data_IF_852013720595
#
_entry.id   IF_852013720595
#
_cell.length_a   1.000
_cell.length_b   1.000
_cell.length_c   1.000
_cell.angle_alpha   90.00
_cell.angle_beta   90.00
_cell.angle_gamma   90.00
#
_symmetry.space_group_name_H-M   'P 1'
#
loop_
_entity.id
_entity.type
_entity.pdbx_description
1 polymer ?
#
# COMPACT_ATOMS: atom_id res chain seq x y z
N UNK A 1 20.56 -5.49 7.70
CA UNK A 1 21.60 -4.23 7.63
C UNK A 1 20.75 -2.95 8.31
N UNK A 2 21.17 -1.79 8.88
CA UNK A 2 20.30 -0.82 9.06
C UNK A 2 19.83 -0.02 7.83
N UNK A 3 18.79 0.41 7.87
CA UNK A 3 18.37 1.37 6.57
C UNK A 3 17.32 1.86 6.38
N UNK A 4 17.10 3.41 6.04
CA UNK A 4 16.03 4.01 6.24
C UNK A 4 15.06 3.76 4.93
N UNK A 5 14.35 3.29 5.00
CA UNK A 5 13.19 2.39 4.12
C UNK A 5 11.97 3.98 3.84
N UNK A 6 11.99 3.92 2.86
CA UNK A 6 11.53 5.32 2.13
C UNK A 6 9.74 4.80 2.17
N UNK A 7 9.22 3.69 1.55
CA UNK A 7 7.66 3.21 1.84
C UNK A 7 7.43 2.96 3.71
N UNK A 8 8.07 2.63 4.52
CA UNK A 8 7.73 2.88 6.01
C UNK A 8 8.18 4.24 6.45
N UNK A 9 8.74 4.98 6.17
CA UNK A 9 8.37 6.53 6.04
C UNK A 9 7.21 7.18 5.89
N UNK A 10 6.91 6.77 4.26
CA UNK A 10 5.98 7.18 3.65
C UNK A 10 4.63 7.35 4.48
N UNK A 11 4.54 5.76 5.10
CA UNK A 11 3.43 5.78 6.12
C UNK A 11 2.90 6.81 7.20
N UNK A 12 3.33 7.44 7.57
CA UNK A 12 3.45 8.53 8.45
C UNK A 12 2.69 9.25 8.66
N UNK A 13 2.27 9.66 7.00
CA UNK A 13 1.26 10.53 6.45
C UNK A 13 -0.24 9.79 6.12
N UNK A 14 0.02 8.38 5.92
CA UNK A 14 -1.28 7.80 6.00
C UNK A 14 -1.67 7.87 7.59
N UNK A 15 -0.84 7.36 8.54
CA UNK A 15 -1.23 7.21 9.71
C UNK A 15 -1.48 8.60 10.57
N UNK A 16 -1.41 9.99 10.34
CA UNK A 16 -1.71 11.23 10.86
C UNK A 16 -3.41 11.45 9.72
N UNK A 17 -3.20 11.37 8.85
CA UNK A 17 -4.80 11.07 7.89
C UNK A 17 -5.42 10.75 8.06
N UNK A 18 -5.43 9.15 8.64
CA UNK A 18 -6.44 8.11 9.35
C UNK A 18 -6.26 8.44 10.73
N UNK A 19 -5.68 9.61 11.60
CA UNK A 19 -5.88 9.94 13.05
C UNK A 19 -7.26 10.91 12.86
N UNK A 20 -6.72 12.11 11.92
CA UNK A 20 -7.47 13.01 11.35
C UNK A 20 -9.08 12.60 11.43
N UNK A 21 -9.22 11.72 9.88
CA UNK A 21 -10.42 10.80 9.89
C UNK A 21 -11.17 10.28 10.59
N UNK A 22 -10.76 9.91 11.75
CA UNK A 22 -10.81 9.80 13.11
C UNK A 22 -11.75 10.27 14.10
N UNK A 23 -11.27 11.92 14.43
CA UNK A 23 -11.06 12.46 15.68
C UNK A 23 -11.27 13.99 14.77
N UNK A 24 -10.80 14.10 14.01
CA UNK A 24 -11.29 15.60 13.69
C UNK A 24 -10.17 16.83 14.29
N UNK A 25 -9.18 16.17 15.23
CA UNK A 25 -8.49 16.56 16.16
C UNK A 25 -7.17 17.36 15.28
N UNK A 26 -7.39 18.48 14.89
CA UNK A 26 -6.79 19.70 14.12
C UNK A 26 -5.41 19.98 14.83
N UNK A 27 -5.59 19.99 16.16
CA UNK A 27 -4.09 20.23 17.07
C UNK A 27 -3.10 19.53 16.90
N UNK A 28 -3.57 17.93 16.63
CA UNK A 28 -2.41 16.73 16.24
C UNK A 28 -2.01 17.25 14.87
N UNK A 29 -2.98 17.38 14.31
CA UNK A 29 -2.16 17.31 12.52
C UNK A 29 -1.15 18.42 12.56
N UNK A 30 -1.28 19.92 12.98
CA UNK A 30 -0.44 20.88 13.06
C UNK A 30 0.77 20.50 13.94
N UNK A 31 0.58 19.46 14.78
CA UNK A 31 1.58 18.66 15.56
C UNK A 31 2.67 18.05 14.91
N UNK A 32 2.23 17.27 14.12
CA UNK A 32 2.71 16.38 13.39
C UNK A 32 2.95 16.68 12.20
N UNK A 33 2.75 17.78 11.57
CA UNK A 33 3.01 18.30 10.36
C UNK A 33 4.11 18.41 10.07
N UNK A 34 4.93 19.16 11.25
CA UNK A 34 6.73 19.17 10.40
C UNK A 34 7.02 17.66 10.24
N UNK A 35 6.75 16.46 11.18
CA UNK A 35 7.01 14.55 10.69
C UNK A 35 7.00 14.40 9.71
N UNK A 36 5.34 14.84 9.33
CA UNK A 36 5.16 14.44 7.68
C UNK A 36 5.78 15.02 6.61
N UNK A 37 5.96 16.35 6.71
CA UNK A 37 6.92 17.08 5.66
C UNK A 37 8.38 16.73 5.50
N UNK A 38 8.96 16.42 6.64
CA UNK A 38 10.25 15.89 6.58
C UNK A 38 10.55 14.24 6.23
N UNK A 39 8.99 13.91 6.34
CA UNK A 39 9.04 11.76 6.10
C UNK A 39 9.26 12.31 4.51
N UNK A 40 8.28 13.07 4.60
CA UNK A 40 7.81 13.52 2.52
C UNK A 40 8.59 13.58 1.83
N UNK A 41 9.67 15.00 2.13
CA UNK A 41 10.83 15.32 1.83
C UNK A 41 11.68 14.17 1.62
N UNK A 42 12.22 13.28 2.66
CA UNK A 42 13.11 12.39 2.53
C UNK A 42 12.61 10.89 1.52
N UNK A 43 11.30 10.79 1.32
CA UNK A 43 10.64 10.11 0.22
C UNK A 43 11.04 10.71 -1.43
N UNK A 44 10.98 11.82 -1.49
CA UNK A 44 11.00 12.99 -2.64
C UNK A 44 12.54 12.89 -3.03
N UNK A 45 13.31 12.53 -1.98
CA UNK A 45 15.24 12.73 -2.21
C UNK A 45 15.27 11.87 -2.81
N UNK A 46 14.35 10.25 -2.35
CA UNK A 46 15.08 9.22 -3.47
C UNK A 46 13.98 8.76 -4.61
N UNK A 47 13.14 9.90 -5.31
CA UNK A 47 12.67 9.63 -6.86
C UNK A 47 14.01 9.77 -7.53
N UNK A 48 13.58 9.22 -8.90
CA UNK A 48 14.32 8.90 -10.02
C UNK A 48 14.19 9.88 -10.98
N UNK A 49 14.85 10.51 -11.78
CA UNK A 49 14.09 11.44 -12.81
C UNK A 49 13.35 10.45 -13.92
N UNK A 50 13.14 9.24 -13.57
CA UNK A 50 12.47 8.35 -14.42
C UNK A 50 10.82 8.22 -13.67
N UNK A 51 10.42 8.70 -12.30
CA UNK A 51 9.63 8.65 -11.55
C UNK A 51 9.52 7.87 -10.34
N UNK A 52 10.15 6.70 -10.21
CA UNK A 52 10.12 5.65 -9.59
C UNK A 52 10.97 5.86 -8.16
N UNK A 53 10.93 5.74 -6.89
CA UNK A 53 11.15 6.05 -5.69
C UNK A 53 11.94 4.96 -5.09
N UNK A 54 13.26 5.01 -5.08
CA UNK A 54 14.64 3.80 -4.60
C UNK A 54 14.43 3.48 -3.16
N UNK A 55 14.06 2.37 -3.32
CA UNK A 55 14.05 1.38 -1.75
C UNK A 55 14.13 2.13 -0.56
N UNK A 56 15.33 2.67 -0.10
CA UNK A 56 15.56 2.58 0.90
C UNK A 56 17.48 3.73 0.70
N UNK A 57 17.68 3.78 2.24
CA UNK A 57 19.01 4.83 1.91
C UNK A 57 19.64 3.85 2.85
N UNK A 58 21.04 3.96 2.83
CA UNK A 58 22.16 3.63 3.92
C UNK A 58 22.40 4.42 4.79
N UNK A 59 22.74 3.95 6.33
CA UNK A 59 22.80 5.13 7.50
C UNK A 59 24.27 6.10 6.63
N UNK A 60 25.06 6.16 5.55
CA UNK A 60 25.93 6.98 5.11
C UNK A 60 25.37 7.27 4.25
N UNK A 61 24.48 7.64 4.24
CA UNK A 61 23.71 8.54 3.38
C UNK A 61 23.43 7.84 1.65
N UNK A 62 24.14 6.67 1.17
CA UNK A 62 24.10 6.41 -0.08
C UNK A 62 22.49 5.71 -0.12
N UNK A 63 21.86 6.07 -1.29
CA UNK A 63 20.47 5.49 -2.04
C UNK A 63 21.06 4.36 -2.32
N UNK A 64 19.79 3.20 -2.50
CA UNK A 64 19.65 1.57 -2.98
C UNK A 64 19.41 1.80 -4.68
N UNK A 65 20.13 0.73 -4.90
CA UNK A 65 19.89 1.39 -6.97
C UNK A 65 18.94 0.48 -6.87
N UNK A 66 17.70 0.02 -6.63
CA UNK A 66 16.69 -0.25 -6.92
C UNK A 66 15.63 0.31 -6.11
N UNK A 67 14.33 0.25 -7.35
CA UNK A 67 12.81 0.73 -6.41
C UNK A 67 11.97 -0.72 -6.54
N UNK A 68 11.09 -0.81 -5.56
CA UNK A 68 10.19 -2.00 -5.24
C UNK A 68 8.50 -1.26 -6.15
N UNK A 69 7.97 -2.09 -6.94
CA UNK A 69 6.86 -1.82 -7.17
C UNK A 69 5.99 -1.62 -6.12
N UNK A 70 5.64 -2.53 -4.66
CA UNK A 70 5.01 -2.71 -4.18
C UNK A 70 5.21 -1.95 -3.11
N UNK A 71 6.70 -1.15 -3.26
CA UNK A 71 6.60 0.29 -2.43
C UNK A 71 6.44 1.10 -2.71
N UNK A 72 6.84 1.38 -4.23
CA UNK A 72 6.39 2.18 -4.78
C UNK A 72 4.85 2.91 -4.83
N UNK A 73 4.11 1.66 -4.73
CA UNK A 73 2.30 1.92 -4.98
C UNK A 73 2.11 2.31 -3.52
N UNK A 74 2.53 1.44 -2.35
CA UNK A 74 2.29 2.62 -1.11
C UNK A 74 2.55 3.70 -0.83
N UNK A 75 3.72 4.46 -1.58
CA UNK A 75 4.32 5.53 -1.61
C UNK A 75 2.98 6.32 -1.83
N UNK A 76 2.26 5.88 -3.23
CA UNK A 76 1.40 6.83 -4.25
C UNK A 76 0.07 7.12 -2.86
N UNK A 77 -0.10 6.35 -2.47
CA UNK A 77 -1.08 6.39 -1.66
C UNK A 77 -0.47 7.42 -0.15
N UNK A 78 0.31 7.08 0.50
CA UNK A 78 0.87 8.02 1.34
C UNK A 78 1.25 9.03 1.56
N UNK A 79 1.93 9.58 -0.56
CA UNK A 79 1.89 11.03 -0.48
C UNK A 79 0.10 11.96 -1.01
N UNK A 80 -0.60 11.13 -1.75
CA UNK A 80 -2.08 11.65 -1.52
C UNK A 80 -2.69 11.39 -0.27
N UNK A 81 -2.35 10.83 0.82
CA UNK A 81 -2.61 11.54 1.99
C UNK A 81 -1.84 12.43 2.64
N UNK A 82 -0.80 13.03 2.05
CA UNK A 82 0.12 14.08 2.09
C UNK A 82 -0.52 15.34 1.62
N UNK A 83 -0.82 15.16 0.49
CA UNK A 83 -1.48 16.21 0.00
C UNK A 83 -2.51 16.80 0.29
N UNK A 84 -3.40 15.62 0.95
CA UNK A 84 -5.22 16.10 1.93
C UNK A 84 -4.52 16.90 2.71
N UNK A 85 -3.08 16.39 3.46
CA UNK A 85 -3.25 16.55 5.07
C UNK A 85 -2.34 18.10 4.95
N UNK A 86 -1.73 18.36 3.78
CA UNK A 86 -1.16 19.84 3.53
C UNK A 86 -2.84 21.13 2.79
N UNK A 87 -3.52 20.64 1.94
CA UNK A 87 -4.54 21.14 1.87
C UNK A 87 -5.35 21.58 3.34
N UNK A 88 -5.60 20.28 4.11
CA UNK A 88 -6.30 21.00 5.23
C UNK A 88 -5.70 21.66 6.23
N UNK A 89 -4.23 22.09 6.43
CA UNK A 89 -3.42 22.75 6.97
C UNK A 89 -3.35 24.06 6.15
N UNK A 90 -4.07 24.13 4.97
CA UNK A 90 -3.45 25.21 4.05
C UNK A 90 -1.83 25.57 3.69
N UNK A 91 -1.46 24.43 3.15
CA UNK A 91 -0.23 24.13 2.54
C UNK A 91 -0.40 24.44 1.37
N UNK A 92 0.91 24.41 0.71
CA UNK A 92 0.70 24.71 -0.86
C UNK A 92 1.95 23.70 -1.33
N UNK A 93 1.58 22.66 -1.38
CA UNK A 93 3.30 21.19 -1.71
C UNK A 93 3.11 20.66 -3.64
N UNK A 94 2.90 21.83 -4.66
CA UNK A 94 2.56 21.23 -5.87
C UNK A 94 4.07 20.25 -6.45
N UNK A 95 5.43 20.33 -5.44
CA UNK A 95 6.08 19.61 -5.65
C UNK A 95 5.78 17.84 -5.05
N UNK A 96 4.79 17.94 -3.99
CA UNK A 96 4.42 16.91 -4.03
C UNK A 96 3.37 16.26 -4.23
N UNK A 97 2.81 16.77 -5.38
CA UNK A 97 1.77 16.82 -6.17
C UNK A 97 2.21 16.22 -7.76
N UNK A 98 3.55 16.88 -7.91
CA UNK A 98 4.26 16.74 -9.56
C UNK A 98 5.07 15.05 -9.21
N UNK A 99 5.76 15.23 -7.90
CA UNK A 99 5.93 13.48 -7.83
C UNK A 99 4.79 12.65 -7.17
N UNK A 100 3.67 12.83 -7.00
CA UNK A 100 3.24 11.22 -6.73
C UNK A 100 2.73 11.19 -8.41
N UNK A 101 2.46 12.39 -9.56
CA UNK A 101 2.18 12.21 -10.90
C UNK A 101 3.36 11.31 -11.65
N UNK A 102 4.29 12.02 -11.29
CA UNK A 102 5.32 11.15 -11.79
C UNK A 102 5.50 9.45 -11.27
N UNK A 103 5.41 9.67 -10.11
CA UNK A 103 5.55 7.71 -9.57
C UNK A 103 4.37 7.29 -9.87
N UNK A 104 2.77 7.71 -9.97
CA UNK A 104 1.83 7.10 -10.24
C UNK A 104 1.87 6.56 -11.62
N UNK A 105 2.64 7.47 -12.58
CA UNK A 105 2.89 7.23 -14.30
C UNK A 105 3.64 5.90 -14.15
N UNK A 106 4.95 5.88 -13.11
CA UNK A 106 5.66 4.70 -13.63
C UNK A 106 5.35 3.81 -12.90
N UNK A 107 4.11 3.54 -11.98
CA UNK A 107 3.52 2.33 -11.45
C UNK A 107 3.10 2.02 -12.34
N UNK A 108 1.77 3.09 -13.11
CA UNK A 108 1.17 1.97 -14.30
C UNK A 108 1.59 1.63 -15.32
N UNK A 109 2.44 2.34 -16.04
CA UNK A 109 2.91 2.44 -17.49
C UNK A 109 4.02 1.81 -17.57
N UNK A 110 5.39 1.70 -16.51
CA UNK A 110 6.27 1.28 -16.69
C UNK A 110 6.67 -0.23 -15.50
N UNK A 111 6.29 -0.91 -15.82
CA UNK A 111 6.06 -1.84 -14.23
C UNK A 111 7.15 -2.80 -14.57
N UNK A 112 7.77 -2.90 -15.54
CA UNK A 112 8.77 -3.61 -15.74
C UNK A 112 9.94 -2.83 -16.71
N UNK A 113 10.96 -2.87 -16.05
CA UNK A 113 12.41 -2.26 -16.12
C UNK A 113 12.41 -0.93 -14.83
N UNK A 114 12.02 -0.48 -14.13
CA UNK A 114 11.68 0.22 -13.32
C UNK A 114 11.62 -0.04 -11.81
N UNK A 115 11.19 -1.52 -11.71
CA UNK A 115 11.27 -1.99 -10.73
C UNK A 115 12.13 -3.02 -10.36
N UNK A 116 12.34 -3.65 -9.22
CA UNK A 116 13.25 -4.73 -9.34
C UNK A 116 12.11 -6.30 -9.11
N UNK A 117 12.32 -7.16 -10.05
CA UNK A 117 11.38 -8.22 -10.72
C UNK A 117 11.27 -8.66 -9.29
N UNK A 118 10.06 -9.01 -8.98
CA UNK A 118 9.38 -9.24 -7.55
C UNK A 118 7.90 -9.87 -8.27
N UNK A 119 7.43 -10.59 -9.67
CA UNK A 119 6.40 -10.31 -9.85
C UNK A 119 5.74 -12.33 -8.91
N UNK A 120 6.43 -12.84 -8.32
CA UNK A 120 6.15 -13.81 -7.41
C UNK A 120 5.39 -13.60 -6.31
N UNK A 121 5.82 -12.58 -5.66
CA UNK A 121 5.13 -11.95 -4.60
C UNK A 121 3.47 -10.94 -5.23
N UNK A 122 2.92 -11.76 -3.96
CA UNK A 122 1.04 -11.31 -4.59
C UNK A 122 1.10 -9.34 -4.05
N UNK A 123 1.82 -9.11 -3.34
CA UNK A 123 1.42 -7.92 -3.12
C UNK A 123 2.21 -6.58 -4.51
N UNK A 124 3.02 -7.16 -5.55
CA UNK A 124 3.29 -6.50 -6.85
C UNK A 124 1.88 -6.49 -7.44
N UNK A 125 1.24 -7.06 -6.97
CA UNK A 125 -0.10 -7.99 -8.03
C UNK A 125 -0.87 -6.40 -7.24
N UNK A 126 -1.43 -6.58 -6.64
CA UNK A 126 -2.71 -6.31 -6.08
C UNK A 126 -2.27 -4.71 -5.09
N UNK A 127 -0.76 -4.38 -4.73
CA UNK A 127 -0.41 -2.77 -4.30
C UNK A 127 -0.81 -1.74 -5.40
N UNK A 128 -0.70 -1.98 -6.86
CA UNK A 128 -1.04 -1.34 -7.62
C UNK A 128 -1.83 -0.68 -7.76
N UNK A 129 -3.28 -1.22 -7.64
CA UNK A 129 -4.88 -0.96 -7.17
C UNK A 129 -5.12 -0.35 -6.04
N UNK A 130 -4.93 -1.05 -4.85
CA UNK A 130 -4.59 -0.34 -3.37
C UNK A 130 -4.30 1.00 -3.29
N UNK A 131 -3.00 0.85 -3.45
CA UNK A 131 -2.27 2.29 -3.84
C UNK A 131 -2.56 3.53 -4.65
N UNK A 132 -3.62 2.91 -5.86
CA UNK A 132 -4.58 4.01 -6.68
C UNK A 132 -3.51 4.56 -7.63
N UNK A 133 -2.83 4.16 -8.22
CA UNK A 133 -1.87 4.30 -9.17
C UNK A 133 -2.81 3.60 -10.68
N UNK A 134 -3.55 2.64 -10.38
CA UNK A 134 -4.33 2.05 -11.07
C UNK A 134 -5.71 1.92 -10.80
N UNK A 135 -6.81 2.42 -11.20
CA UNK A 135 -8.12 2.54 -10.90
C UNK A 135 -9.03 1.75 -12.30
N UNK A 136 -10.33 2.21 -11.50
CA UNK A 136 -11.38 1.80 -12.65
C UNK A 136 -11.55 0.55 -13.09
N UNK A 137 -11.78 0.66 -14.62
CA UNK A 137 -11.56 -0.97 -15.42
C UNK A 137 -10.14 -1.29 -15.66
N UNK A 138 -8.99 -0.52 -15.27
CA UNK A 138 -8.07 -0.80 -15.81
C UNK A 138 -7.71 -1.77 -14.24
N UNK A 139 -8.24 -1.37 -13.47
CA UNK A 139 -7.81 -2.00 -11.70
C UNK A 139 -8.87 -3.60 -11.85
N UNK A 140 -9.47 -3.38 -12.27
CA UNK A 140 -10.40 -4.77 -12.72
C UNK A 140 -10.01 -5.38 -13.18
N UNK A 141 -9.26 -5.27 -14.40
CA UNK A 141 -8.97 -6.15 -15.52
C UNK A 141 -7.15 -6.66 -14.63
N UNK A 142 -6.67 -5.55 -14.30
CA UNK A 142 -5.46 -5.84 -13.10
C UNK A 142 -5.29 -7.44 -12.08
N UNK A 143 -6.46 -7.10 -11.38
CA UNK A 143 -6.65 -7.72 -10.04
C UNK A 143 -7.15 -9.29 -10.69
N UNK A 144 -8.00 -9.18 -12.20
CA UNK A 144 -8.65 -10.79 -12.73
C UNK A 144 -7.51 -11.44 -13.37
N UNK A 145 -6.14 -10.83 -13.87
CA UNK A 145 -4.83 -11.62 -14.84
C UNK A 145 -4.23 -12.36 -13.72
N UNK A 146 -4.19 -11.68 -12.69
CA UNK A 146 -3.26 -12.36 -11.97
C UNK A 146 -4.45 -13.23 -10.45
N UNK A 147 -5.47 -13.39 -10.21
CA UNK A 147 -6.12 -13.92 -9.48
C UNK A 147 -6.11 -15.34 -8.98
N UNK A 148 -5.93 -16.28 -9.96
CA UNK A 148 -5.31 -17.88 -10.03
C UNK A 148 -4.23 -17.99 -9.26
N UNK A 149 -3.18 -17.46 -9.80
CA UNK A 149 -1.93 -17.10 -9.24
C UNK A 149 -1.72 -17.17 -7.84
N UNK A 150 -2.49 -15.92 -7.21
CA UNK A 150 -1.92 -16.17 -5.81
C UNK A 150 -3.39 -16.02 -5.11
N UNK A 151 -4.90 -16.32 -5.41
CA UNK A 151 -5.86 -16.84 -4.06
C UNK A 151 -6.06 -18.25 -4.46
N UNK A 152 -5.65 -19.20 -2.89
CA UNK A 152 -6.20 -20.03 -2.82
C UNK A 152 -7.85 -19.83 -2.38
N UNK A 153 -8.39 -20.96 -3.24
CA UNK A 153 -10.12 -20.89 -2.95
C UNK A 153 -10.08 -21.29 -1.66
N UNK A 154 -11.10 -20.00 -0.61
CA UNK A 154 -11.61 -20.92 0.70
C UNK A 154 -10.04 -21.28 2.04
N UNK A 155 -8.89 -20.06 1.99
CA UNK A 155 -7.86 -20.32 2.45
C UNK A 155 -7.31 -18.85 2.43
N UNK A 156 -7.22 -17.78 0.96
CA UNK A 156 -6.85 -16.79 0.96
C UNK A 156 -6.03 -16.18 -0.25
N UNK A 157 -4.84 -15.24 0.27
CA UNK A 157 -3.52 -14.59 -0.92
C UNK A 157 -2.64 -15.39 -0.44
N UNK A 158 -1.72 -16.39 -0.95
CA UNK A 158 -0.31 -16.70 -1.65
C UNK A 158 0.36 -14.92 -1.15
N UNK A 159 1.09 -15.46 0.02
CA UNK A 159 2.34 -14.50 -0.04
C UNK A 159 3.10 -14.73 -1.25
N UNK A 160 3.47 -15.94 -1.53
CA UNK A 160 4.29 -15.98 -2.80
C UNK A 160 3.76 -16.93 -3.65
N UNK A 161 3.48 -16.67 -4.97
CA UNK A 161 2.59 -17.64 -5.84
C UNK A 161 2.85 -19.01 -6.64
N UNK A 162 3.78 -19.22 -5.96
CA UNK A 162 4.39 -20.62 -5.96
C UNK A 162 4.67 -21.64 -4.86
N UNK A 163 4.27 -20.87 -3.44
CA UNK A 163 3.91 -21.63 -2.25
C UNK A 163 2.19 -21.54 -1.56
N UNK A 164 2.08 -22.71 -1.24
CA UNK A 164 0.65 -22.85 -0.50
C UNK A 164 0.69 -22.23 0.51
N UNK A 165 1.29 -20.81 1.10
CA UNK A 165 1.55 -20.22 2.15
C UNK A 165 0.36 -18.71 1.95
N UNK A 166 -0.77 -19.05 2.77
CA UNK A 166 -1.79 -17.98 2.94
C UNK A 166 -1.20 -17.02 3.93
N UNK A 167 -1.24 -15.62 3.79
CA UNK A 167 -1.13 -15.14 5.11
C UNK A 167 -2.48 -14.09 5.08
N UNK A 168 -2.88 -13.65 6.89
CA UNK A 168 -3.81 -12.44 6.79
C UNK A 168 -3.83 -11.29 6.42
N UNK A 169 -2.24 -10.80 6.54
CA UNK A 169 -2.12 -9.30 6.24
C UNK A 169 -2.55 -9.16 4.27
N UNK A 170 -1.91 -10.32 3.06
CA UNK A 170 -2.11 -9.73 2.22
C UNK A 170 -3.29 -10.64 1.73
N UNK A 171 -4.27 -11.17 1.94
CA UNK A 171 -5.46 -11.20 2.50
C UNK A 171 -6.22 -10.39 2.69
N UNK A 172 -6.25 -10.15 3.48
CA UNK A 172 -7.37 -8.57 3.90
C UNK A 172 -6.51 -7.34 3.28
N UNK A 173 -5.24 -6.58 2.69
CA UNK A 173 -5.30 -6.01 1.35
C UNK A 173 -5.64 -6.49 0.24
N UNK A 174 -5.64 -7.48 0.11
CA UNK A 174 -6.40 -7.79 -1.40
C UNK A 174 -7.74 -7.79 -1.35
N UNK A 175 -8.36 -8.11 0.02
CA UNK A 175 -9.99 -7.54 0.37
C UNK A 175 -10.27 -6.14 0.04
N UNK A 176 -9.15 -5.27 0.15
CA UNK A 176 -9.33 -4.06 0.07
C UNK A 176 -9.38 -3.53 -0.70
N UNK A 177 -8.02 -3.99 -1.92
CA UNK A 177 -8.23 -3.79 -3.25
C UNK A 177 -9.35 -4.02 -4.17
N UNK A 178 -9.84 -5.46 -3.28
CA UNK A 178 -11.04 -5.84 -4.68
C UNK A 178 -12.62 -4.33 -4.02
N UNK A 179 -12.80 -4.50 -2.89
CA UNK A 179 -13.25 -3.28 -2.29
C UNK A 179 -13.21 -1.93 -3.71
N UNK A 180 -11.84 -1.15 -4.19
CA UNK A 180 -11.69 -0.08 -4.61
C UNK A 180 -12.87 -0.84 -6.20
N UNK A 181 -12.43 -1.84 -6.45
CA UNK A 181 -12.84 -2.02 -7.76
C UNK A 181 -14.52 -2.32 -7.61
N UNK A 182 -15.02 -2.41 -6.64
CA UNK A 182 -16.52 -2.49 -6.51
C UNK A 182 -16.94 -4.11 -5.81
N UNK A 183 -15.58 -4.96 -5.95
CA UNK A 183 -16.30 -6.22 -6.22
C UNK A 183 -16.11 -6.81 -4.54
N UNK A 184 -17.57 -6.63 -4.03
CA UNK A 184 -17.47 -6.43 -2.55
C UNK A 184 -17.78 -8.10 -2.14
N UNK A 185 -18.09 -8.93 -2.81
CA UNK A 185 -18.35 -10.34 -2.30
C UNK A 185 -17.00 -11.14 -3.02
N UNK A 186 -16.10 -10.95 -3.63
CA UNK A 186 -14.65 -11.24 -3.38
C UNK A 186 -13.81 -10.76 -2.12
N UNK A 187 -13.98 -9.34 -1.98
CA UNK A 187 -13.52 -8.72 -0.92
C UNK A 187 -14.08 -9.51 0.74
N UNK A 188 -15.37 -10.15 0.28
CA UNK A 188 -15.82 -10.40 1.83
C UNK A 188 -15.48 -11.94 1.97
N UNK A 189 -15.27 -12.74 0.80
CA UNK A 189 -14.87 -13.69 1.07
C UNK A 189 -13.37 -14.13 0.86
N UNK A 190 -12.28 -13.03 0.85
CA UNK A 190 -11.18 -13.45 0.88
C UNK A 190 -10.96 -12.95 2.47
N UNK A 191 -11.90 -12.24 2.98
CA UNK A 191 -11.61 -11.60 4.58
C UNK A 191 -12.22 -12.74 5.40
N UNK A 192 -13.03 -13.34 4.42
CA UNK A 192 -13.60 -14.69 5.80
C UNK A 192 -13.24 -15.58 5.87
N UNK A 193 -11.95 -15.93 5.00
CA UNK A 193 -10.90 -16.30 5.08
C UNK A 193 -9.68 -16.78 5.96
N UNK A 194 -9.82 -15.43 6.46
CA UNK A 194 -8.89 -14.90 7.23
C UNK A 194 -9.12 -15.20 8.56
N UNK A 195 -10.26 -15.59 8.86
CA UNK A 195 -10.70 -16.33 10.34
C UNK A 195 -10.01 -17.63 10.21
N UNK A 196 -9.62 -18.60 9.17
CA UNK A 196 -8.71 -19.63 9.90
C UNK A 196 -7.46 -19.42 10.41
N UNK A 197 -6.67 -17.84 10.81
CA UNK A 197 -5.52 -17.92 11.23
C UNK A 197 -6.21 -17.18 12.76
N UNK A 198 -7.48 -16.92 12.68
CA UNK A 198 -7.57 -16.15 13.99
C UNK A 198 -7.40 -16.80 14.87
N UNK A 199 -6.65 -16.69 16.59
CA UNK A 199 -6.57 -17.38 17.64
C UNK A 199 -7.43 -17.13 18.48
N UNK A 200 -7.78 -17.86 19.69
CA UNK A 200 -8.61 -17.36 21.00
C UNK A 200 -8.46 -16.20 21.46
N UNK A 201 -7.55 -15.58 21.74
CA UNK A 201 -7.41 -14.56 22.25
C UNK A 201 -7.50 -12.94 21.30
N UNK A 202 -7.99 -13.34 20.01
CA UNK A 202 -8.06 -12.31 18.84
C UNK A 202 -7.26 -12.22 18.07
N UNK A 203 -5.75 -12.40 18.57
CA UNK A 203 -4.31 -12.54 17.74
C UNK A 203 -4.22 -13.01 16.44
N UNK A 204 -4.32 -12.56 15.54
CA UNK A 204 -4.25 -13.09 13.72
C UNK A 204 -2.65 -13.85 13.51
N UNK A 205 -2.55 -15.25 13.43
CA UNK A 205 -1.10 -15.60 12.61
C UNK A 205 -1.05 -14.65 11.71
N UNK A 206 0.86 -14.77 11.11
CA UNK A 206 0.98 -14.40 10.42
C UNK A 206 0.44 -15.21 8.98
N UNK A 207 0.34 -16.61 9.20
CA UNK A 207 -0.20 -16.75 7.88
C UNK A 207 0.27 -18.45 8.04
N UNK A 208 -0.69 -19.49 7.22
CA UNK A 208 -0.75 -21.13 7.30
C UNK A 208 -0.22 -21.62 6.04
N UNK A 209 0.54 -22.79 5.97
CA UNK A 209 0.63 -23.36 4.48
C UNK A 209 0.32 -24.49 4.94
N UNK A 210 -0.34 -24.61 3.60
CA UNK A 210 -1.68 -25.47 3.31
C UNK A 210 -0.48 -26.32 2.47
N UNK A 211 -1.72 -28.22 2.09
CA UNK A 211 -2.54 -28.40 2.96
C UNK A 211 -2.38 -28.85 4.41
N UNK A 212 -1.25 -28.95 4.73
CA UNK A 212 -1.25 -29.56 6.29
C UNK A 212 -1.32 -28.92 7.40
N UNK A 213 -1.79 -27.39 7.00
CA UNK A 213 -2.33 -26.25 8.41
C UNK A 213 -1.22 -25.84 8.93
N UNK A 214 0.43 -25.77 8.81
CA UNK A 214 1.39 -25.43 9.51
C UNK A 214 1.56 -24.06 9.08
N UNK A 215 1.61 -23.25 10.53
CA UNK A 215 1.50 -22.14 10.79
C UNK A 215 3.36 -21.84 10.66
N UNK A 216 3.38 -19.96 9.48
CA UNK A 216 4.49 -19.98 8.90
C UNK A 216 4.41 -18.64 8.82
N UNK A 217 5.41 -17.97 9.62
CA UNK A 217 6.78 -18.26 11.02
C UNK A 217 5.84 -18.58 12.19
N UNK A 218 6.48 -19.91 12.58
CA UNK A 218 6.17 -20.64 14.05
C UNK A 218 5.28 -19.59 14.79
N UNK A 219 4.03 -19.82 14.58
CA UNK A 219 3.05 -19.14 15.65
C UNK A 219 3.02 -17.81 15.64
N UNK A 220 3.55 -16.49 14.91
CA UNK A 220 4.05 -15.32 14.34
C UNK A 220 2.44 -14.54 14.79
N UNK A 221 2.35 -13.76 15.06
CA UNK A 221 0.99 -13.04 15.21
C UNK A 221 1.88 -11.48 15.30
N UNK A 222 2.02 -11.17 14.39
CA UNK A 222 2.62 -9.31 14.01
C UNK A 222 1.59 -8.36 13.85
N UNK A 223 2.21 -6.91 14.52
CA UNK A 223 1.29 -5.65 14.46
C UNK A 223 0.83 -5.55 13.29
N UNK A 224 1.53 -5.74 12.50
CA UNK A 224 1.75 -5.64 10.70
C UNK A 224 0.07 -6.49 10.49
N UNK A 225 -0.16 -7.84 11.06
CA UNK A 225 -1.06 -8.42 10.73
C UNK A 225 -2.24 -8.31 11.10
N UNK A 226 -1.78 -8.02 12.21
CA UNK A 226 -3.29 -7.31 13.02
C UNK A 226 -3.73 -6.15 12.61
N UNK A 227 -3.09 -5.34 11.76
CA UNK A 227 -3.33 -3.52 11.48
C UNK A 227 -4.17 -3.98 10.18
N UNK A 228 -3.59 -4.89 8.88
CA UNK A 228 -3.91 -5.17 8.07
C UNK A 228 -5.48 -5.57 8.11
N UNK A 229 -5.78 -6.42 9.21
CA UNK A 229 -7.55 -7.56 9.43
C UNK A 229 -8.35 -6.10 10.05
N UNK A 230 -7.62 -5.14 11.27
CA UNK A 230 -8.43 -4.04 11.70
C UNK A 230 -8.94 -3.12 10.18
N UNK A 231 -8.30 -2.75 9.68
CA UNK A 231 -8.26 -2.26 8.42
C UNK A 231 -9.23 -2.49 7.00
N UNK A 232 -8.92 -3.60 6.83
CA UNK A 232 -9.90 -4.55 6.23
C UNK A 232 -11.50 -4.83 6.75
N UNK A 233 -11.51 -5.26 8.10
CA UNK A 233 -12.69 -4.90 8.67
C UNK A 233 -13.52 -4.02 8.48
N UNK A 234 -12.93 -2.98 8.91
CA UNK A 234 -13.43 -1.23 9.17
C UNK A 234 -13.49 -0.65 7.85
N UNK A 235 -12.86 -1.09 6.87
CA UNK A 235 -13.35 -1.29 5.30
C UNK A 235 -14.77 -2.07 5.17
N UNK A 236 -14.47 -2.98 4.70
CA UNK A 236 -16.15 -3.93 4.68
C UNK A 236 -17.32 -3.46 5.58
N UNK A 237 -17.28 -2.97 6.46
CA UNK A 237 -18.00 -2.99 7.39
C UNK A 237 -18.52 -1.49 7.57
N UNK A 238 -17.85 -0.74 7.30
CA UNK A 238 -17.86 1.22 7.22
C UNK A 238 -18.04 1.67 8.68
N UNK A 239 -17.54 0.52 9.76
CA UNK A 239 -17.88 1.30 11.08
C UNK A 239 -16.94 2.56 11.39
N UNK A 240 -16.27 2.95 11.42
CA UNK A 240 -15.43 4.26 11.38
C UNK A 240 -15.14 5.64 10.31
N UNK A 241 -15.64 6.70 10.84
CA UNK A 241 -14.65 7.74 10.10
C UNK A 241 -14.25 7.38 8.87
N UNK A 242 -13.24 6.77 9.31
CA UNK A 242 -12.13 6.12 8.47
C UNK A 242 -11.74 5.12 7.46
N UNK A 243 -12.88 4.10 7.75
CA UNK A 243 -13.21 3.29 6.75
C UNK A 243 -12.97 3.47 5.42
N UNK A 244 -12.73 4.41 4.85
CA UNK A 244 -12.86 4.47 3.19
C UNK A 244 -11.12 5.03 3.14
N UNK A 245 -10.53 4.96 4.25
CA UNK A 245 -8.76 5.48 3.82
C UNK A 245 -8.24 4.26 2.48
N UNK A 246 -8.58 3.18 2.27
CA UNK A 246 -7.57 2.28 1.61
C UNK A 246 -8.87 2.25 0.28
N UNK A 247 -10.04 2.56 0.69
CA UNK A 247 -11.45 1.82 -0.31
C UNK A 247 -12.14 3.12 -0.97
N UNK A 248 -11.83 4.47 -0.84
CA UNK A 248 -12.61 5.22 -1.87
C UNK A 248 -11.59 6.52 -1.94
N UNK A 249 -10.73 5.85 -2.88
CA UNK A 249 -9.68 6.85 -3.67
C UNK A 249 -10.34 8.59 -3.92
N UNK A 250 -11.52 8.76 -4.52
CA UNK A 250 -12.32 10.09 -4.47
C UNK A 250 -12.42 10.73 -3.42
N UNK A 251 -12.07 10.27 -2.00
CA UNK A 251 -12.12 11.37 -0.95
C UNK A 251 -10.66 11.85 -0.90
N UNK A 252 -9.39 11.56 -1.56
CA UNK A 252 -8.17 11.96 -1.35
C UNK A 252 -7.73 12.71 -2.56
N UNK A 253 -7.02 13.40 -2.77
CA UNK A 253 -6.74 14.51 -3.94
C UNK A 253 -6.52 13.74 -5.05
N UNK A 254 -6.77 14.37 -6.50
CA UNK A 254 -6.73 12.96 -7.63
C UNK A 254 -5.29 13.63 -8.05
N UNK A 255 -4.79 12.39 -8.36
CA UNK A 255 -3.73 12.06 -9.24
C UNK A 255 -3.65 12.90 -10.32
N UNK A 256 -2.53 14.06 -10.42
CA UNK A 256 -2.08 14.87 -12.10
C UNK A 256 -1.33 13.97 -13.21
N UNK A 257 -1.78 13.92 -13.95
CA UNK A 257 -1.69 13.18 -15.15
C UNK A 257 -0.31 13.71 -15.51
N UNK A 258 0.61 13.31 -15.26
CA UNK A 258 2.23 13.84 -15.70
C UNK A 258 3.23 12.81 -16.04
N UNK A 259 3.89 12.71 -17.25
CA UNK A 259 4.64 12.06 -17.64
C UNK A 259 6.32 12.48 -17.28
N UNK A 260 7.22 11.64 -16.60
CA UNK A 260 7.96 11.52 -16.33
C UNK A 260 9.22 12.25 -17.67
N UNK A 261 9.98 13.60 -17.44
CA UNK A 261 10.57 13.65 -18.63
C UNK A 261 11.94 13.25 -18.56
N UNK A 262 11.67 12.00 -19.14
CA UNK A 262 13.13 11.16 -19.64
C UNK A 262 13.86 12.06 -20.76
N UNK A 263 14.64 12.47 -20.41
CA UNK A 263 15.88 12.67 -21.39
C UNK A 263 16.57 11.63 -21.48
N UNK A 264 16.17 11.77 -23.26
CA UNK A 264 16.87 10.78 -24.04
C UNK A 264 18.45 10.81 -23.98
N UNK A 265 19.09 9.85 -22.87
CA UNK A 265 21.04 10.37 -23.38
C UNK A 265 21.40 9.89 -24.34
N UNK A 266 21.67 10.62 -25.19
CA UNK A 266 22.40 10.43 -26.28
C UNK A 266 23.81 9.59 -26.58
#
# INVERSE_FOLDING_TARGET
>A
DAKFDANVTAYVATGVWHHWLLTGDRSFLEALWPVVERAVDFVLDLQTPRGEVLWARHPDGTPWSFALLTGSSSICHSLRCAVALAEELGHERPDWELSLGHLAHVVRTRPDGAFAPKDRWAMDWYYPVLGGAITGDEARYHLADRYHKFVMEGHGVRCVGNKDWATAAETSECAMAHLLVGDRETAADLFHSTLAMRQPDGRYLTGIVYPDRVTFPDGECSTYTAAAVILAADALSGASPASSLFVNHSALPDIIDVEPRVREVD
#
